data_IF_881504381084
#
_entry.id   IF_881504381084
#
_cell.length_a   1.000
_cell.length_b   1.000
_cell.length_c   1.000
_cell.angle_alpha   90.00
_cell.angle_beta   90.00
_cell.angle_gamma   90.00
#
_symmetry.space_group_name_H-M   'P 1'
#
loop_
_entity.id
_entity.type
_entity.pdbx_description
1 polymer ?
#
# COMPACT_ATOMS: atom_id res chain seq x y z
N UNK A 1 -19.56 0.94 33.56
CA UNK A 1 -18.87 1.12 32.54
C UNK A 1 -19.21 1.81 31.03
N UNK A 2 -18.24 2.92 30.84
CA UNK A 2 -19.09 3.94 30.15
C UNK A 2 -19.06 3.68 28.81
N UNK A 3 -19.91 4.09 27.96
CA UNK A 3 -20.75 3.68 26.57
C UNK A 3 -19.78 3.60 25.81
N UNK A 4 -18.59 2.55 25.04
CA UNK A 4 -18.07 2.24 24.35
C UNK A 4 -18.20 2.79 22.62
N UNK A 5 -17.28 3.89 21.84
CA UNK A 5 -17.45 4.34 20.59
C UNK A 5 -17.33 3.37 19.49
N UNK A 6 -18.27 3.20 19.05
CA UNK A 6 -18.57 2.02 17.75
C UNK A 6 -17.50 2.58 16.48
N UNK A 7 -16.56 1.61 16.43
CA UNK A 7 -15.81 1.93 14.91
C UNK A 7 -15.67 0.75 14.17
N UNK A 8 -16.20 1.07 12.78
CA UNK A 8 -15.66 0.10 11.62
C UNK A 8 -14.34 0.66 10.76
N UNK A 9 -14.01 -0.53 10.13
CA UNK A 9 -12.72 -0.44 9.21
C UNK A 9 -12.98 -0.85 8.15
N UNK A 10 -13.81 -0.43 6.86
CA UNK A 10 -13.92 -0.87 5.68
C UNK A 10 -12.51 -1.54 4.55
N UNK A 11 -12.11 -2.58 4.43
CA UNK A 11 -11.21 -3.08 3.50
C UNK A 11 -11.70 -3.48 2.47
N UNK A 12 -12.41 -2.49 1.39
CA UNK A 12 -12.77 -2.97 0.71
C UNK A 12 -12.03 -3.71 -0.23
N UNK A 13 -10.60 -4.05 -0.30
CA UNK A 13 -9.65 -4.69 -0.73
C UNK A 13 -9.06 -5.41 0.29
N UNK A 14 -8.13 -5.90 0.16
CA UNK A 14 -7.55 -6.96 1.25
C UNK A 14 -6.02 -6.04 1.07
N UNK A 15 -5.67 -5.35 0.27
CA UNK A 15 -4.02 -4.22 0.14
C UNK A 15 -4.70 -2.56 1.32
N UNK A 16 -6.05 -2.72 1.48
CA UNK A 16 -6.20 -1.35 2.33
C UNK A 16 -5.93 -1.92 3.50
N UNK A 17 -6.23 -2.94 4.15
CA UNK A 17 -6.13 -3.52 5.79
C UNK A 17 -4.34 -2.85 6.28
N UNK A 18 -3.54 -3.35 5.73
CA UNK A 18 -2.11 -2.96 6.51
C UNK A 18 -2.17 -1.53 6.56
N UNK A 19 -3.16 -0.68 5.61
CA UNK A 19 -3.51 0.97 6.81
C UNK A 19 -3.38 1.23 7.82
N UNK A 20 -4.99 0.28 8.10
CA UNK A 20 -5.66 0.45 9.65
C UNK A 20 -4.92 -0.50 10.31
N UNK A 21 -4.09 -1.44 10.28
CA UNK A 21 -3.43 -2.56 11.09
C UNK A 21 -2.82 -2.01 12.45
N UNK A 22 -2.71 -0.79 12.45
CA UNK A 22 -1.49 -0.59 13.80
C UNK A 22 -2.49 0.77 14.42
N UNK A 23 -3.59 1.48 13.65
CA UNK A 23 -4.76 2.00 14.38
C UNK A 23 -5.55 0.46 15.27
N UNK A 24 -5.73 -0.64 14.55
CA UNK A 24 -6.69 -1.81 14.96
C UNK A 24 -5.91 -1.69 16.21
N UNK A 25 -5.23 -2.26 16.13
CA UNK A 25 -3.94 -2.96 17.57
C UNK A 25 -4.19 -1.92 18.29
N UNK A 26 -3.98 -0.33 17.94
CA UNK A 26 -4.14 0.64 19.27
C UNK A 26 -5.43 0.34 20.01
N UNK A 27 -6.26 0.48 19.24
CA UNK A 27 -7.85 0.69 19.71
C UNK A 27 -8.08 -1.12 20.37
N UNK A 28 -7.93 -1.81 19.82
CA UNK A 28 -7.85 -3.15 20.91
C UNK A 28 -7.25 -3.23 22.48
N UNK A 29 -6.69 -2.36 22.57
CA UNK A 29 -5.58 -1.96 23.91
C UNK A 29 -6.66 -0.75 24.87
N UNK A 30 -7.49 0.23 23.69
CA UNK A 30 -7.62 1.49 24.21
C UNK A 30 -8.68 1.35 25.07
N UNK A 31 -9.80 0.05 25.00
CA UNK A 31 -10.82 -0.20 25.64
C UNK A 31 -12.19 0.61 26.00
N UNK A 32 -11.79 1.98 25.33
CA UNK A 32 -12.93 2.61 24.48
C UNK A 32 -13.95 2.52 23.07
N UNK A 33 -13.23 1.72 22.85
CA UNK A 33 -13.92 1.09 21.38
C UNK A 33 -14.81 0.12 21.27
N UNK A 34 -15.46 -0.51 20.51
CA UNK A 34 -15.94 -1.60 19.93
C UNK A 34 -15.96 -1.85 18.37
N UNK A 35 -14.89 -2.60 18.03
CA UNK A 35 -14.30 -2.74 16.71
C UNK A 35 -14.71 -3.94 16.04
N UNK A 36 -15.28 -2.95 14.08
CA UNK A 36 -15.87 -3.59 13.33
C UNK A 36 -15.14 -3.95 12.23
N UNK A 37 -15.19 -4.69 11.22
CA UNK A 37 -14.84 -5.51 9.81
C UNK A 37 -15.45 -5.41 9.03
N UNK A 38 -14.66 -4.81 7.73
CA UNK A 38 -16.03 -4.92 6.83
C UNK A 38 -15.36 -5.31 5.13
N UNK A 39 -15.42 -6.05 4.19
CA UNK A 39 -14.51 -6.11 2.99
C UNK A 39 -15.89 -6.45 2.20
N UNK A 40 -15.79 -6.11 0.95
CA UNK A 40 -16.46 -5.64 -0.20
C UNK A 40 -16.84 -7.23 -0.76
N UNK A 41 -18.48 -6.66 -0.94
CA UNK A 41 -19.04 -8.28 -1.94
C UNK A 41 -18.70 -8.18 -3.26
N UNK A 42 -18.40 -6.78 -3.97
CA UNK A 42 -17.85 -6.41 -5.39
C UNK A 42 -16.56 -7.34 -6.07
N UNK A 43 -15.58 -7.52 -5.21
CA UNK A 43 -14.54 -8.13 -5.53
C UNK A 43 -14.65 -9.37 -5.65
N UNK A 44 -13.52 -10.14 -6.15
CA UNK A 44 -13.52 -11.21 -6.68
C UNK A 44 -14.12 -12.30 -5.93
N UNK A 45 -14.14 -13.47 -5.94
CA UNK A 45 -14.55 -14.38 -4.99
C UNK A 45 -12.87 -14.67 -4.25
N UNK A 46 -12.20 -15.17 -4.69
CA UNK A 46 -11.01 -15.63 -4.15
C UNK A 46 -10.35 -14.27 -3.23
N UNK A 47 -10.59 -13.18 -3.72
CA UNK A 47 -9.62 -12.23 -3.04
C UNK A 47 -10.30 -11.78 -1.94
N UNK A 48 -12.49 -11.87 -2.35
CA UNK A 48 -13.08 -11.84 -0.93
C UNK A 48 -12.70 -13.21 -0.02
N UNK A 49 -12.72 -13.84 -0.55
CA UNK A 49 -12.56 -15.23 1.02
C UNK A 49 -10.96 -15.14 1.72
N UNK A 50 -10.10 -14.59 1.15
CA UNK A 50 -8.84 -14.45 1.44
C UNK A 50 -9.32 -13.28 2.51
N UNK A 51 -9.54 -12.34 1.83
CA UNK A 51 -9.91 -10.95 2.83
C UNK A 51 -10.62 -11.25 4.25
N UNK A 52 -11.67 -12.05 3.83
CA UNK A 52 -12.59 -12.69 5.04
C UNK A 52 -11.52 -13.49 6.09
N UNK A 53 -10.91 -14.46 5.22
CA UNK A 53 -10.21 -15.03 6.59
C UNK A 53 -9.09 -14.69 7.49
N UNK A 54 -8.37 -13.24 6.65
CA UNK A 54 -7.79 -12.45 7.65
C UNK A 54 -8.84 -11.81 8.60
N UNK A 55 -9.57 -10.57 8.17
CA UNK A 55 -10.19 -10.40 9.37
C UNK A 55 -11.43 -10.84 9.94
N UNK A 56 -11.56 -12.16 10.12
CA UNK A 56 -12.11 -12.83 11.10
C UNK A 56 -11.03 -12.94 12.22
N UNK A 57 -9.87 -12.94 12.05
CA UNK A 57 -8.78 -13.16 12.92
C UNK A 57 -8.43 -11.92 13.45
N UNK A 58 -8.75 -10.94 13.03
CA UNK A 58 -8.23 -9.29 13.76
C UNK A 58 -9.26 -8.99 15.21
N UNK A 59 -8.89 -8.58 15.70
CA UNK A 59 -9.79 -7.66 17.05
C UNK A 59 -10.89 -7.26 16.41
N UNK A 60 -12.38 -7.61 17.31
CA UNK A 60 -13.28 -7.38 16.94
C UNK A 60 -14.48 -8.13 15.93
N UNK A 61 -15.24 -7.34 15.33
CA UNK A 61 -16.64 -8.30 14.60
C UNK A 61 -16.54 -8.42 13.79
N UNK A 62 -16.20 -9.13 12.29
CA UNK A 62 -16.55 -9.05 11.16
C UNK A 62 -17.85 -8.77 10.19
N UNK A 63 -18.55 -7.73 9.50
CA UNK A 63 -19.41 -7.55 9.05
C UNK A 63 -19.83 -8.16 7.73
N UNK A 64 -20.69 -8.76 7.11
CA UNK A 64 -20.90 -9.08 6.09
C UNK A 64 -22.25 -9.10 5.41
N UNK A 65 -22.38 -9.28 4.48
CA UNK A 65 -24.43 -9.57 3.37
C UNK A 65 -23.69 -10.39 2.17
N UNK A 66 -25.07 -11.76 2.04
CA UNK A 66 -24.46 -12.09 1.05
C UNK A 66 -24.53 -11.17 -0.40
N UNK A 67 -25.66 -10.13 -0.48
CA UNK A 67 -24.96 -9.14 -1.29
C UNK A 67 -24.16 -7.62 -0.90
N UNK A 68 -24.30 -7.03 -1.78
CA UNK A 68 -23.35 -5.54 -1.34
C UNK A 68 -24.42 -4.96 -0.54
N UNK A 69 -25.70 -4.94 -1.07
CA UNK A 69 -26.98 -4.10 -0.76
C UNK A 69 -27.19 -4.69 1.06
N UNK A 70 -27.06 -6.34 0.94
CA UNK A 70 -27.20 -6.58 2.45
C UNK A 70 -25.97 -5.80 3.54
N UNK A 71 -25.20 -5.66 2.73
CA UNK A 71 -23.79 -5.10 4.01
C UNK A 71 -24.14 -3.81 3.78
N UNK A 72 -24.56 -3.23 3.23
CA UNK A 72 -24.83 -1.86 3.58
C UNK A 72 -25.71 -1.85 4.43
N UNK A 73 -27.01 -2.53 4.11
CA UNK A 73 -28.06 -2.28 5.44
C UNK A 73 -27.34 -2.70 6.93
N UNK A 74 -26.78 -3.85 6.79
CA UNK A 74 -25.99 -4.05 7.93
C UNK A 74 -24.99 -3.35 9.10
N UNK A 75 -24.33 -2.67 7.86
CA UNK A 75 -23.53 -2.05 8.74
C UNK A 75 -24.58 -0.26 9.02
N UNK A 76 -25.03 -0.11 8.30
CA UNK A 76 -26.36 1.23 8.72
C UNK A 76 -26.88 0.84 9.94
N UNK A 77 -27.19 -0.35 9.90
CA UNK A 77 -28.09 -0.78 11.37
C UNK A 77 -27.03 -0.43 12.37
N UNK A 78 -25.90 -1.07 12.27
CA UNK A 78 -25.16 -1.00 13.48
C UNK A 78 -24.74 0.48 13.97
N UNK A 79 -25.63 1.91 14.00
CA UNK A 79 -25.56 3.20 14.39
C UNK A 79 -24.20 3.81 14.74
N UNK A 80 -22.75 3.30 13.65
CA UNK A 80 -21.67 3.58 13.89
C UNK A 80 -21.44 4.89 14.49
N UNK A 81 -20.11 5.03 15.48
CA UNK A 81 -20.01 6.50 15.91
C UNK A 81 -18.76 6.96 15.06
N UNK A 82 -18.01 5.87 14.41
CA UNK A 82 -16.99 6.18 13.40
C UNK A 82 -17.07 4.97 12.20
N UNK A 83 -16.81 5.72 10.84
CA UNK A 83 -16.23 4.48 9.49
C UNK A 83 -15.44 5.14 9.04
N UNK A 84 -14.24 4.18 9.06
CA UNK A 84 -12.77 4.09 8.23
C UNK A 84 -12.99 3.79 6.79
N UNK A 85 -12.31 4.53 5.88
CA UNK A 85 -12.37 3.75 4.72
C UNK A 85 -11.15 3.57 3.96
N UNK A 86 -10.63 2.95 2.80
CA UNK A 86 -9.37 3.10 2.47
C UNK A 86 -9.11 3.85 1.29
N UNK A 87 -10.07 4.32 0.12
CA UNK A 87 -10.83 4.66 -0.18
C UNK A 87 -12.24 5.43 -0.10
N UNK A 88 -12.96 6.04 -1.76
CA UNK A 88 -13.83 6.75 -1.32
C UNK A 88 -14.89 6.85 -2.87
N UNK A 89 -14.42 5.47 -3.64
CA UNK A 89 -15.08 5.26 -5.03
C UNK A 89 -16.73 4.46 -4.99
N UNK A 90 -17.04 4.46 -3.78
CA UNK A 90 -18.89 3.69 -4.13
C UNK A 90 -19.45 4.99 -2.58
N UNK A 91 -20.49 4.78 -2.78
CA UNK A 91 -21.42 5.63 -2.10
C UNK A 91 -21.57 4.84 -0.71
N UNK A 92 -20.72 6.01 -0.02
CA UNK A 92 -20.55 5.97 1.30
C UNK A 92 -22.00 5.96 2.47
N UNK A 93 -22.91 7.19 2.32
CA UNK A 93 -24.00 7.02 2.59
C UNK A 93 -24.51 6.25 2.55
N UNK A 94 -24.69 5.16 1.62
CA UNK A 94 -25.40 3.70 2.03
C UNK A 94 -24.89 2.83 3.36
N UNK A 95 -23.78 3.52 4.20
CA UNK A 95 -23.37 2.59 4.65
C UNK A 95 -23.65 3.14 6.33
N UNK A 96 -24.07 4.84 6.36
CA UNK A 96 -23.79 5.69 7.59
C UNK A 96 -24.85 6.44 7.67
N UNK A 97 -25.45 6.91 8.99
CA UNK A 97 -26.15 7.68 9.01
C UNK A 97 -25.59 9.09 9.40
N UNK A 98 -25.78 10.38 9.64
CA UNK A 98 -25.40 11.40 9.10
C UNK A 98 -24.79 11.37 10.15
N UNK A 99 -24.77 11.38 11.88
CA UNK A 99 -24.14 11.48 12.87
C UNK A 99 -22.78 10.63 12.75
N UNK A 100 -22.37 9.50 11.91
CA UNK A 100 -21.67 8.81 11.95
C UNK A 100 -20.15 9.48 11.58
N UNK A 101 -19.33 9.94 11.99
CA UNK A 101 -17.60 10.53 12.01
C UNK A 101 -17.07 9.46 10.81
N UNK A 102 -17.00 10.07 9.33
CA UNK A 102 -16.74 9.34 8.42
C UNK A 102 -14.70 9.77 7.75
N UNK A 103 -14.02 8.77 8.23
CA UNK A 103 -13.18 9.10 8.07
C UNK A 103 -12.16 8.21 6.98
N UNK A 104 -11.35 8.66 6.34
CA UNK A 104 -10.20 8.07 5.01
C UNK A 104 -8.97 8.51 5.13
N UNK A 105 -8.29 6.76 5.46
CA UNK A 105 -6.89 6.79 5.53
C UNK A 105 -6.48 6.04 4.02
N UNK A 106 -5.69 6.72 3.27
CA UNK A 106 -5.55 6.58 1.86
C UNK A 106 -4.76 5.00 1.99
N UNK A 107 -4.83 4.27 0.63
CA UNK A 107 -4.12 2.99 0.83
C UNK A 107 -2.63 3.06 0.17
N UNK A 108 -2.29 4.34 0.09
CA UNK A 108 -1.11 4.60 -0.50
C UNK A 108 -0.01 5.87 -0.78
N UNK A 109 0.77 6.12 -0.09
CA UNK A 109 2.01 7.44 -0.80
C UNK A 109 1.85 7.94 -1.94
N UNK A 110 1.43 8.91 -2.22
CA UNK A 110 1.73 9.27 -3.52
C UNK A 110 1.42 10.21 -4.66
N UNK A 111 0.90 10.17 -5.83
CA UNK A 111 1.58 10.85 -7.13
C UNK A 111 0.09 10.49 -7.90
N UNK A 112 -0.44 9.38 -7.98
CA UNK A 112 -1.15 9.43 -8.83
C UNK A 112 -2.44 10.18 -8.89
N UNK A 113 -3.19 10.67 -9.56
CA UNK A 113 -4.37 11.50 -9.69
C UNK A 113 -5.22 10.87 -8.97
N UNK A 114 -5.67 9.60 -8.45
CA UNK A 114 -6.51 8.64 -7.47
C UNK A 114 -6.19 9.44 -6.55
N UNK A 115 -5.10 10.18 -6.15
CA UNK A 115 -5.16 10.18 -4.42
C UNK A 115 -5.59 11.60 -4.34
N UNK A 116 -6.25 12.49 -5.19
CA UNK A 116 -7.09 13.57 -5.01
C UNK A 116 -8.46 13.26 -5.43
N UNK A 117 -8.34 12.74 -6.61
CA UNK A 117 -9.63 12.60 -7.26
C UNK A 117 -10.94 11.45 -5.94
N UNK A 118 -10.39 10.58 -5.33
CA UNK A 118 -11.32 10.00 -4.30
C UNK A 118 -11.08 10.78 -3.32
N UNK A 119 -12.16 11.53 -3.56
CA UNK A 119 -12.90 12.48 -2.73
C UNK A 119 -14.58 12.70 -1.99
N UNK A 120 -14.83 11.65 -1.53
CA UNK A 120 -16.66 11.54 -1.43
C UNK A 120 -16.80 12.92 -0.50
N UNK A 121 -18.07 13.13 -0.76
CA UNK A 121 -19.00 14.64 0.00
C UNK A 121 -18.80 14.10 0.90
N UNK A 122 -18.91 12.77 1.39
CA UNK A 122 -19.58 12.13 3.05
C UNK A 122 -18.24 12.29 3.89
N UNK A 123 -17.30 12.84 3.26
CA UNK A 123 -15.98 11.92 3.95
C UNK A 123 -16.28 13.81 5.42
N UNK A 124 -15.57 13.33 6.15
CA UNK A 124 -15.80 14.63 7.37
C UNK A 124 -14.28 14.42 7.33
N UNK A 125 -13.04 13.72 7.15
CA UNK A 125 -11.99 13.89 7.62
C UNK A 125 -11.21 13.30 6.37
N UNK A 126 -9.69 13.49 6.22
CA UNK A 126 -8.77 12.50 5.73
C UNK A 126 -7.52 12.84 6.95
N UNK A 127 -6.63 11.52 7.05
CA UNK A 127 -5.47 11.28 8.15
C UNK A 127 -4.41 10.97 6.77
N UNK A 128 -3.76 11.90 6.80
CA UNK A 128 -2.62 11.95 5.51
C UNK A 128 -1.25 11.86 6.24
N UNK A 129 -0.66 11.41 5.41
CA UNK A 129 0.88 11.02 5.49
C UNK A 129 2.01 12.09 5.68
N UNK A 130 1.77 13.11 5.32
CA UNK A 130 3.21 14.40 5.08
C UNK A 130 2.71 15.70 5.11
N UNK A 131 3.21 16.63 4.80
CA UNK A 131 2.70 17.99 4.65
C UNK A 131 2.45 18.61 3.58
N UNK A 132 3.10 18.03 2.34
CA UNK A 132 3.24 17.67 0.67
C UNK A 132 1.83 17.23 0.37
N UNK A 133 0.95 16.51 0.96
CA UNK A 133 -0.05 15.61 0.73
C UNK A 133 -1.16 17.16 1.22
N UNK A 134 -0.89 17.94 2.25
CA UNK A 134 -2.08 18.89 2.70
C UNK A 134 -1.98 20.03 1.29
N UNK A 135 -0.69 20.23 1.26
CA UNK A 135 -0.75 21.26 -0.01
C UNK A 135 -1.43 20.93 -0.99
N UNK A 136 -1.14 19.36 -1.74
CA UNK A 136 -1.70 18.98 -2.77
C UNK A 136 -3.26 19.25 -2.77
N UNK A 137 -3.66 18.66 -1.85
CA UNK A 137 -5.16 18.44 -1.66
C UNK A 137 -5.87 19.44 -1.86
N UNK A 138 -5.46 20.79 -0.93
CA UNK A 138 -5.48 22.18 -0.81
C UNK A 138 -5.62 23.23 -2.24
N UNK A 139 -4.46 22.49 -3.33
CA UNK A 139 -4.39 22.97 -3.97
C UNK A 139 -5.61 22.61 -5.66
N UNK A 140 -6.10 21.20 -4.87
CA UNK A 140 -6.41 20.63 -5.80
C UNK A 140 -8.01 21.10 -5.00
N UNK A 141 -8.31 21.62 -4.30
CA UNK A 141 -9.49 22.51 -4.06
C UNK A 141 -10.39 21.68 -3.02
N UNK A 142 -9.94 20.42 -2.54
CA UNK A 142 -10.38 19.59 -1.20
C UNK A 142 -10.74 19.94 -0.07
N UNK A 143 -11.96 20.10 -0.08
CA UNK A 143 -12.69 20.88 1.19
C UNK A 143 -12.53 20.13 2.51
N UNK A 144 -12.46 19.04 2.66
CA UNK A 144 -12.79 18.02 3.32
C UNK A 144 -11.28 18.17 4.21
N UNK A 145 -11.73 18.16 5.49
CA UNK A 145 -10.86 18.01 7.12
C UNK A 145 -9.61 17.38 6.94
N UNK A 146 -8.42 17.69 6.98
CA UNK A 146 -6.91 17.24 7.27
C UNK A 146 -6.20 16.75 8.10
N UNK A 147 -6.30 15.72 8.70
CA UNK A 147 -5.16 15.63 9.89
C UNK A 147 -4.01 14.87 9.87
N UNK A 148 -2.90 16.06 10.00
CA UNK A 148 -1.59 15.14 9.77
C UNK A 148 -1.06 14.32 11.13
N UNK A 149 -1.32 13.07 10.33
CA UNK A 149 -0.95 11.91 11.34
C UNK A 149 0.15 11.37 11.09
N UNK A 150 0.83 11.14 9.39
CA UNK A 150 2.22 10.19 9.26
C UNK A 150 1.37 9.13 8.37
N UNK A 151 2.03 8.18 8.10
CA UNK A 151 2.05 7.45 7.30
C UNK A 151 1.81 6.17 8.14
N UNK A 152 0.15 5.77 8.59
CA UNK A 152 -0.19 4.36 9.58
C UNK A 152 1.18 3.33 9.83
N UNK A 153 0.45 2.72 8.13
CA UNK A 153 1.16 1.68 7.92
C UNK A 153 2.82 1.30 8.48
N UNK A 154 3.51 2.84 8.46
CA UNK A 154 4.64 2.33 9.03
C UNK A 154 5.08 2.32 9.95
N UNK A 155 4.26 2.57 11.39
CA UNK A 155 4.51 2.49 12.24
C UNK A 155 5.15 1.47 13.09
N UNK A 156 4.98 0.14 12.21
CA UNK A 156 5.57 -1.08 12.81
C UNK A 156 7.00 -1.02 12.43
N UNK A 157 7.51 -0.45 11.24
CA UNK A 157 9.06 -0.22 11.03
C UNK A 157 9.82 0.69 12.09
N UNK A 158 9.10 1.93 12.99
CA UNK A 158 9.35 2.29 13.79
C UNK A 158 9.31 1.71 15.45
N UNK A 159 9.06 0.91 15.62
CA UNK A 159 8.74 0.21 16.94
C UNK A 159 9.86 -1.05 16.96
N UNK A 160 10.38 -0.87 18.29
CA UNK A 160 11.15 -2.20 18.91
C UNK A 160 10.24 -3.36 18.32
N UNK A 161 11.06 -4.11 18.36
CA UNK A 161 10.71 -5.74 18.16
C UNK A 161 9.12 -6.51 17.67
N UNK A 162 8.75 -5.01 17.03
CA UNK A 162 7.45 -5.38 16.30
C UNK A 162 7.16 -6.40 15.16
N UNK A 163 8.28 -6.54 14.32
CA UNK A 163 8.70 -6.88 12.86
C UNK A 163 9.92 -7.83 13.70
N UNK A 164 9.26 -9.39 13.17
CA UNK A 164 9.91 -10.82 13.74
C UNK A 164 10.79 -11.11 12.58
N UNK A 165 11.97 -9.96 11.88
CA UNK A 165 12.73 -10.43 10.79
C UNK A 165 13.67 -11.50 10.78
N UNK A 166 13.80 -12.20 11.95
CA UNK A 166 14.44 -13.41 11.58
C UNK A 166 13.42 -14.77 11.08
N UNK A 167 12.59 -14.69 12.01
CA UNK A 167 11.44 -15.82 11.58
C UNK A 167 11.12 -15.61 9.93
N UNK A 168 11.27 -14.18 9.20
CA UNK A 168 10.48 -14.01 7.93
C UNK A 168 12.00 -14.21 7.24
N UNK A 169 13.11 -14.56 7.23
CA UNK A 169 14.13 -14.91 6.32
C UNK A 169 14.04 -16.17 6.62
N UNK A 170 13.96 -16.78 7.65
CA UNK A 170 13.63 -18.57 7.88
C UNK A 170 12.78 -18.99 6.81
N UNK A 171 11.08 -18.40 7.33
CA UNK A 171 10.60 -18.82 6.14
C UNK A 171 10.34 -18.70 4.88
N UNK A 172 11.23 -18.07 4.36
CA UNK A 172 11.41 -17.79 2.84
C UNK A 172 12.98 -17.87 2.57
N UNK A 173 13.66 -18.81 3.24
CA UNK A 173 15.09 -19.36 3.00
C UNK A 173 16.02 -18.52 2.38
N UNK A 174 16.29 -17.31 3.35
CA UNK A 174 17.04 -16.15 2.88
C UNK A 174 18.54 -16.57 3.23
N UNK A 175 19.38 -16.39 2.63
CA UNK A 175 20.52 -16.69 2.27
C UNK A 175 21.54 -15.63 3.35
N UNK A 176 21.48 -15.38 4.37
CA UNK A 176 21.79 -14.13 5.33
C UNK A 176 23.31 -13.55 4.35
N UNK A 177 24.36 -14.60 3.89
CA UNK A 177 25.53 -14.20 3.19
C UNK A 177 25.25 -13.48 1.76
N UNK A 178 23.95 -13.26 1.60
CA UNK A 178 23.86 -12.99 0.17
C UNK A 178 23.18 -11.79 0.76
N UNK A 179 22.89 -10.07 0.22
CA UNK A 179 22.21 -9.04 0.04
C UNK A 179 20.71 -9.54 -0.42
N UNK A 180 19.19 -8.58 -0.08
CA UNK A 180 18.14 -9.20 -0.55
C UNK A 180 17.31 -8.00 -1.08
N UNK A 181 16.85 -8.59 -2.54
CA UNK A 181 16.47 -7.60 -3.16
C UNK A 181 15.04 -8.09 -3.44
N UNK A 182 13.88 -7.00 -3.13
CA UNK A 182 12.50 -6.83 -3.27
C UNK A 182 12.07 -6.26 -4.09
N UNK A 183 11.38 -7.29 -5.80
CA UNK A 183 10.64 -6.78 -6.63
C UNK A 183 9.17 -6.92 -6.08
N UNK A 184 9.49 -5.77 -6.48
CA UNK A 184 7.53 -5.38 -6.14
C UNK A 184 6.67 -4.36 -7.16
N UNK A 185 6.60 -5.65 -8.57
CA UNK A 185 6.07 -4.60 -9.38
C UNK A 185 4.77 -4.21 -9.31
N UNK A 186 4.21 -3.11 -10.26
CA UNK A 186 2.90 -2.88 -10.09
C UNK A 186 2.11 -3.35 -11.08
N UNK A 187 0.79 -3.81 -10.98
CA UNK A 187 0.30 -4.53 -11.89
C UNK A 187 -0.06 -4.27 -13.43
N UNK A 188 0.02 -2.77 -13.98
CA UNK A 188 0.37 -2.00 -14.79
C UNK A 188 0.02 -0.64 -14.68
N UNK A 189 1.55 0.13 -15.76
CA UNK A 189 2.33 -0.72 -15.91
C UNK A 189 3.30 -1.39 -15.54
N UNK A 190 3.68 -2.59 -16.31
CA UNK A 190 4.88 -3.11 -15.58
C UNK A 190 5.72 -3.63 -16.53
N UNK A 191 7.49 -3.66 -15.83
CA UNK A 191 8.50 -4.47 -16.35
C UNK A 191 8.36 -5.32 -16.31
N UNK A 192 7.61 -6.51 -15.59
CA UNK A 192 7.86 -8.40 -15.47
C UNK A 192 7.84 -8.75 -16.66
N UNK A 193 6.87 -8.43 -17.30
CA UNK A 193 6.94 -9.31 -18.95
C UNK A 193 8.66 -8.52 -19.99
N UNK A 194 9.05 -7.47 -19.83
CA UNK A 194 9.84 -7.01 -20.85
C UNK A 194 11.01 -7.53 -20.05
N UNK A 195 11.13 -7.93 -18.45
CA UNK A 195 12.65 -8.47 -18.10
C UNK A 195 12.51 -9.74 -18.11
N UNK A 196 11.17 -10.60 -17.97
CA UNK A 196 11.30 -12.30 -18.41
C UNK A 196 12.32 -12.96 -17.66
N UNK A 197 12.05 -14.41 -17.95
CA UNK A 197 13.67 -15.34 -17.26
C UNK A 197 14.70 -14.84 -16.88
N UNK A 198 15.24 -13.32 -17.87
CA UNK A 198 16.28 -12.74 -17.61
C UNK A 198 16.42 -12.35 -15.95
N UNK A 199 15.58 -12.17 -14.99
CA UNK A 199 15.40 -11.38 -13.87
C UNK A 199 16.00 -12.48 -13.08
N UNK A 200 16.03 -13.39 -13.37
CA UNK A 200 16.61 -14.85 -12.52
C UNK A 200 18.49 -14.92 -12.70
N UNK A 201 18.91 -14.44 -13.81
CA UNK A 201 20.17 -14.49 -13.98
C UNK A 201 20.81 -13.74 -14.03
N UNK A 202 20.06 -12.03 -13.48
CA UNK A 202 20.35 -10.51 -13.17
C UNK A 202 20.42 -10.64 -11.82
N UNK A 203 19.75 -11.66 -11.01
CA UNK A 203 19.43 -11.41 -9.66
C UNK A 203 20.28 -12.65 -8.49
N UNK A 204 21.68 -13.41 -9.85
CA UNK A 204 21.92 -14.58 -9.21
C UNK A 204 22.55 -14.45 -8.03
N UNK A 205 23.37 -13.70 -7.57
CA UNK A 205 23.88 -13.28 -6.59
C UNK A 205 23.51 -12.50 -5.27
N UNK A 206 22.11 -12.39 -5.41
CA UNK A 206 21.07 -12.16 -4.31
C UNK A 206 20.21 -12.88 -4.08
N UNK A 207 19.79 -12.44 -2.76
CA UNK A 207 18.27 -13.06 -2.83
C UNK A 207 17.24 -12.39 -3.23
N UNK A 208 16.55 -13.08 -4.26
CA UNK A 208 15.01 -12.21 -4.68
C UNK A 208 13.71 -12.63 -4.27
N UNK A 209 12.98 -11.41 -3.47
CA UNK A 209 11.81 -11.56 -3.08
C UNK A 209 10.99 -10.87 -4.16
N UNK A 210 10.15 -11.69 -4.32
CA UNK A 210 9.04 -11.30 -5.47
C UNK A 210 7.77 -10.83 -4.59
N UNK A 211 6.90 -9.34 -4.89
CA UNK A 211 5.54 -9.19 -3.79
C UNK A 211 5.13 -8.68 -5.33
N UNK A 212 4.07 -9.08 -6.03
CA UNK A 212 3.13 -9.07 -7.11
C UNK A 212 1.97 -8.33 -6.52
N UNK A 213 1.39 -7.70 -6.86
CA UNK A 213 0.51 -6.55 -6.83
C UNK A 213 -0.37 -7.25 -6.59
N UNK A 214 -1.38 -7.53 -5.53
CA UNK A 214 -2.54 -8.15 -5.32
C UNK A 214 -3.70 -8.89 -6.67
N UNK A 215 -3.68 -7.19 -7.40
CA UNK A 215 -4.81 -7.42 -8.38
C UNK A 215 -3.65 -8.24 -9.84
N UNK A 216 -2.61 -8.33 -9.71
CA UNK A 216 -2.10 -9.46 -10.56
C UNK A 216 -2.06 -10.77 -10.34
N UNK A 217 -2.13 -11.26 -9.38
CA UNK A 217 -2.92 -12.22 -8.60
C UNK A 217 -4.12 -12.55 -8.58
N UNK A 218 -4.99 -11.61 -8.19
CA UNK A 218 -6.36 -11.78 -8.15
C UNK A 218 -6.75 -11.12 -9.07
N UNK A 219 -7.63 -11.55 -10.42
CA UNK A 219 -8.21 -10.71 -11.60
C UNK A 219 -9.12 -10.26 -10.81
N UNK A 220 -9.06 -8.55 -11.23
CA UNK A 220 -9.72 -7.33 -10.66
C UNK A 220 -10.45 -7.00 -12.16
N UNK A 221 -12.24 -6.61 -11.45
CA UNK A 221 -13.09 -6.38 -12.35
C UNK A 221 -12.32 -4.38 -13.06
N UNK A 222 -11.53 -3.59 -12.08
CA UNK A 222 -11.32 -2.46 -12.47
C UNK A 222 -9.58 -2.58 -13.12
N UNK A 223 -9.10 -3.53 -13.19
CA UNK A 223 -7.55 -3.89 -13.69
C UNK A 223 -7.71 -4.82 -15.53
N UNK A 224 -8.29 -3.99 -16.22
CA UNK A 224 -8.77 -4.64 -17.34
C UNK A 224 -7.50 -4.62 -17.99
N UNK A 225 -6.66 -5.53 -17.55
CA UNK A 225 -5.04 -6.50 -17.94
C UNK A 225 -5.50 -7.54 -17.65
N UNK A 226 -4.94 -8.82 -18.69
CA UNK A 226 -4.41 -9.65 -18.58
C UNK A 226 -3.13 -10.32 -17.88
N UNK A 227 -3.25 -10.78 -16.89
CA UNK A 227 -2.11 -10.78 -16.01
C UNK A 227 -1.47 -12.45 -15.82
N UNK A 228 -2.28 -13.40 -16.80
CA UNK A 228 -1.42 -14.82 -17.00
C UNK A 228 0.07 -14.67 -17.53
N UNK A 229 0.27 -14.01 -18.20
CA UNK A 229 1.62 -14.33 -18.55
C UNK A 229 2.76 -13.88 -17.81
N UNK A 230 2.09 -12.93 -16.81
CA UNK A 230 3.28 -12.31 -15.36
C UNK A 230 2.80 -13.31 -14.47
N UNK A 231 1.77 -14.13 -14.12
CA UNK A 231 1.86 -15.36 -13.19
C UNK A 231 2.58 -16.35 -13.88
N UNK A 232 2.44 -16.68 -14.83
CA UNK A 232 3.19 -17.65 -15.37
C UNK A 232 4.85 -17.63 -15.47
N UNK A 233 5.07 -16.61 -15.28
CA UNK A 233 6.82 -16.38 -15.26
C UNK A 233 7.44 -16.06 -13.91
N UNK A 234 6.70 -15.79 -13.07
CA UNK A 234 6.82 -15.77 -11.46
C UNK A 234 6.67 -17.28 -11.30
N UNK A 235 5.55 -17.76 -11.77
CA UNK A 235 6.02 -19.88 -11.42
C UNK A 235 7.17 -19.86 -12.21
N UNK A 236 7.75 -19.53 -13.69
CA UNK A 236 8.47 -20.48 -14.03
C UNK A 236 10.20 -19.91 -13.03
N UNK A 237 9.71 -18.71 -12.79
CA UNK A 237 11.59 -18.22 -12.28
C UNK A 237 11.56 -19.06 -11.08
N UNK A 238 10.64 -19.33 -10.40
CA UNK A 238 10.50 -19.88 -8.90
C UNK A 238 11.13 -21.14 -8.83
N UNK A 239 10.76 -21.89 -10.07
CA UNK A 239 10.98 -23.31 -10.31
C UNK A 239 12.30 -23.24 -11.10
N UNK A 240 13.06 -22.38 -11.44
CA UNK A 240 13.88 -22.74 -12.35
C UNK A 240 15.11 -22.03 -11.63
N UNK A 241 15.13 -20.90 -10.44
CA UNK A 241 15.52 -20.64 -9.86
C UNK A 241 15.86 -20.61 -7.87
N UNK A 242 16.65 -21.15 -7.67
CA UNK A 242 16.55 -21.27 -5.97
C UNK A 242 16.37 -20.13 -4.77
N UNK A 243 17.44 -19.08 -5.45
CA UNK A 243 17.07 -17.78 -4.83
C UNK A 243 16.05 -16.81 -5.09
N UNK A 244 15.15 -17.52 -5.73
CA UNK A 244 13.96 -16.81 -5.90
C UNK A 244 12.63 -17.16 -5.39
N UNK A 245 12.33 -15.59 -4.44
CA UNK A 245 10.98 -16.66 -3.78
C UNK A 245 9.80 -15.28 -3.56
N UNK A 246 9.08 -15.98 -3.96
CA UNK A 246 7.27 -15.75 -4.14
C UNK A 246 6.55 -15.72 -3.18
N UNK A 247 6.71 -14.13 -2.47
CA UNK A 247 5.26 -14.27 -1.63
C UNK A 247 3.96 -13.99 -2.35
N UNK A 248 3.74 -15.33 -1.40
CA UNK A 248 1.81 -15.30 -1.67
C UNK A 248 1.26 -14.01 -0.61
N UNK A 249 0.11 -14.37 -1.50
CA UNK A 249 -1.25 -12.84 -1.22
C UNK A 249 -1.69 -12.77 0.40
N UNK A 250 -1.28 -14.07 0.83
CA UNK A 250 -1.60 -14.13 2.19
C UNK A 250 -0.57 -13.27 3.34
N UNK A 251 0.36 -12.71 2.54
CA UNK A 251 1.67 -12.06 3.26
C UNK A 251 0.96 -10.56 2.50
N UNK A 252 -0.66 -10.19 2.51
CA UNK A 252 -0.84 -9.07 2.11
C UNK A 252 -0.05 -7.48 2.22
N UNK A 253 0.71 -7.63 3.69
CA UNK A 253 1.09 -6.56 4.28
C UNK A 253 2.57 -6.54 3.79
N UNK A 254 3.38 -5.44 2.72
CA UNK A 254 4.32 -5.44 1.98
C UNK A 254 6.03 -5.00 3.15
N UNK A 255 5.67 -4.80 4.53
CA UNK A 255 5.96 -3.81 5.36
C UNK A 255 7.05 -4.50 6.54
N UNK A 256 6.87 -5.76 6.25
CA UNK A 256 8.03 -6.53 7.24
C UNK A 256 9.35 -7.04 6.39
N UNK A 257 8.87 -7.01 5.01
CA UNK A 257 9.73 -7.11 3.87
C UNK A 257 10.28 -6.38 3.23
N UNK A 258 10.39 -5.06 3.57
CA UNK A 258 10.60 -3.77 3.43
C UNK A 258 12.56 -3.59 4.59
N UNK A 259 12.26 -4.42 6.21
CA UNK A 259 12.64 -4.46 7.01
C UNK A 259 13.77 -5.44 6.62
N UNK A 260 13.64 -6.63 5.31
CA UNK A 260 14.70 -7.53 5.69
C UNK A 260 15.51 -7.60 4.32
N UNK A 261 15.17 -6.28 3.68
CA UNK A 261 15.34 -6.40 2.39
C UNK A 261 16.53 -4.96 2.15
N UNK A 262 17.36 -5.23 1.21
CA UNK A 262 18.69 -4.24 1.01
C UNK A 262 18.46 -3.14 0.08
N UNK A 263 17.70 -3.75 -0.91
CA UNK A 263 17.01 -2.96 -2.12
C UNK A 263 15.67 -3.06 -2.79
N UNK A 264 14.77 -1.99 -3.07
CA UNK A 264 12.99 -2.51 -3.59
C UNK A 264 14.04 -2.06 -5.27
N UNK A 265 13.33 -3.06 -6.00
CA UNK A 265 13.25 -3.09 -7.43
C UNK A 265 11.39 -3.06 -7.68
N UNK A 266 11.02 -1.96 -8.30
CA UNK A 266 9.61 -1.42 -8.89
C UNK A 266 9.48 -0.63 -9.92
N UNK A 267 8.39 -0.39 -10.08
CA UNK A 267 8.02 0.51 -11.14
C UNK A 267 7.13 1.80 -10.51
N UNK A 268 6.46 2.70 -11.18
CA UNK A 268 5.89 4.17 -10.60
C UNK A 268 4.89 3.65 -9.45
N UNK A 269 4.77 3.31 -7.97
CA UNK A 269 4.58 2.68 -6.67
C UNK A 269 4.73 3.63 -5.86
N UNK A 270 3.27 3.82 -5.02
CA UNK A 270 3.78 4.09 -3.00
C UNK A 270 5.01 2.92 -2.87
N UNK A 271 5.19 2.19 -3.10
CA UNK A 271 6.36 1.35 -1.84
C UNK A 271 7.57 2.03 -2.42
N UNK A 272 7.76 3.10 -3.22
CA UNK A 272 9.23 3.89 -3.62
C UNK A 272 9.15 4.74 -2.07
N UNK A 273 8.42 5.68 -1.84
CA UNK A 273 8.11 6.49 -0.74
C UNK A 273 7.91 5.61 0.74
N UNK A 274 7.65 4.45 0.82
CA UNK A 274 7.36 3.35 1.97
C UNK A 274 8.99 2.66 2.28
N UNK A 275 9.70 2.58 1.25
CA UNK A 275 11.01 2.63 1.33
C UNK A 275 11.98 3.42 1.60
N UNK A 276 11.89 4.83 0.97
CA UNK A 276 12.35 5.93 1.19
C UNK A 276 12.61 6.35 2.59
N UNK A 277 11.44 5.88 3.48
CA UNK A 277 11.07 6.43 5.26
C UNK A 277 11.94 5.61 6.24
N UNK A 278 12.80 3.98 5.36
CA UNK A 278 13.95 3.64 5.56
C UNK A 278 15.40 3.62 5.02
N UNK A 279 15.33 4.90 4.46
CA UNK A 279 16.38 5.52 3.63
C UNK A 279 17.23 3.85 2.53
N UNK A 280 16.64 3.40 1.93
CA UNK A 280 17.03 1.65 1.36
C UNK A 280 16.91 2.25 -0.07
N UNK A 281 17.76 2.33 -0.96
CA UNK A 281 17.83 2.00 -2.61
C UNK A 281 16.90 1.55 -2.74
N UNK A 282 16.27 2.60 -3.93
CA UNK A 282 15.28 2.36 -4.81
C UNK A 282 15.70 2.13 -6.27
N UNK A 283 15.62 0.79 -7.16
CA UNK A 283 15.27 1.11 -8.90
C UNK A 283 14.04 1.52 -9.31
N UNK A 284 14.15 2.18 -9.94
CA UNK A 284 12.76 2.52 -10.99
C UNK A 284 12.68 2.06 -12.02
N UNK A 285 12.09 1.09 -12.38
CA UNK A 285 12.08 0.50 -13.59
C UNK A 285 11.49 1.50 -15.15
N UNK A 286 11.55 1.92 -15.85
CA UNK A 286 11.10 2.93 -16.40
C UNK A 286 10.98 2.15 -18.14
N UNK A 287 10.81 0.93 -18.40
CA UNK A 287 10.47 0.14 -19.30
C UNK A 287 9.23 -0.80 -19.31
N UNK A 288 8.41 -0.90 -19.61
CA UNK A 288 6.49 -1.50 -19.71
C UNK A 288 6.36 -2.30 -20.98
N UNK A 289 5.67 -3.11 -20.26
CA UNK A 289 4.96 -3.69 -21.64
C UNK A 289 3.24 -2.60 -21.70
N UNK A 290 3.08 -1.92 -22.32
CA UNK A 290 1.81 -0.98 -22.49
C UNK A 290 1.13 -1.55 -23.71
N UNK A 291 -0.17 -1.21 -23.25
CA UNK A 291 -1.31 -1.84 -24.12
C UNK A 291 -1.37 -0.95 -24.97
N UNK A 292 -1.91 -1.34 -26.77
CA UNK A 292 -1.80 -0.46 -27.77
C UNK A 292 -2.70 0.62 -27.40
N UNK A 293 -3.52 1.36 -27.00
CA UNK A 293 -4.09 2.18 -26.84
C UNK A 293 -3.28 3.09 -25.79
N UNK A 294 -2.36 2.67 -25.20
CA UNK A 294 -0.97 3.35 -24.52
C UNK A 294 0.18 3.85 -25.34
N UNK A 295 0.55 2.63 -26.26
CA UNK A 295 1.47 3.08 -27.34
C UNK A 295 1.41 3.61 -28.39
N UNK A 296 -0.10 4.10 -28.54
CA UNK A 296 -0.36 5.21 -29.65
C UNK A 296 -0.69 6.85 -28.49
N UNK A 297 -1.37 6.65 -27.93
CA UNK A 297 -1.93 7.55 -27.31
C UNK A 297 -1.04 7.57 -25.35
N UNK A 298 0.15 8.04 -25.72
CA UNK A 298 0.79 7.88 -24.07
C UNK A 298 0.20 9.10 -23.15
N UNK A 299 -0.01 9.92 -23.46
CA UNK A 299 -0.75 10.98 -22.90
C UNK A 299 -1.71 10.38 -21.51
N UNK A 300 -2.79 9.15 -22.05
CA UNK A 300 -3.90 8.48 -21.00
C UNK A 300 -3.25 8.14 -20.29
N UNK A 301 -1.76 7.57 -20.38
CA UNK A 301 -1.06 6.57 -19.51
C UNK A 301 -0.86 7.79 -18.25
N UNK A 302 -0.17 9.27 -18.67
CA UNK A 302 0.05 9.88 -17.94
C UNK A 302 -1.13 10.74 -17.19
N UNK A 303 -2.31 10.74 -17.77
CA UNK A 303 -3.92 11.56 -17.08
C UNK A 303 -4.20 10.33 -15.99
N UNK A 304 -3.73 8.95 -15.94
CA UNK A 304 -4.96 8.19 -15.21
C UNK A 304 -3.18 7.16 -14.65
N UNK A 305 -2.06 7.03 -14.50
CA UNK A 305 -1.34 5.82 -13.98
C UNK A 305 -0.18 6.91 -13.76
N UNK A 306 0.52 7.65 -14.38
CA UNK A 306 1.97 8.01 -14.03
C UNK A 306 1.39 9.45 -13.80
N UNK A 307 2.19 10.50 -13.36
CA UNK A 307 2.33 12.26 -12.93
C UNK A 307 3.68 12.52 -13.36
N UNK A 308 3.70 13.36 -14.25
CA UNK A 308 5.00 13.67 -14.67
C UNK A 308 5.52 14.83 -13.26
N UNK A 309 5.14 15.10 -13.01
CA UNK A 309 6.06 15.85 -11.71
C UNK A 309 6.51 15.42 -10.54
N UNK A 310 6.26 13.83 -10.29
CA UNK A 310 6.38 12.82 -9.16
C UNK A 310 7.49 12.02 -10.73
N UNK A 311 7.79 11.82 -11.64
CA UNK A 311 8.68 11.09 -12.65
C UNK A 311 9.74 12.05 -12.15
N UNK A 312 9.69 13.12 -11.65
CA UNK A 312 10.77 14.12 -12.12
C UNK A 312 11.78 13.86 -10.41
N UNK A 313 10.19 13.67 -9.60
CA UNK A 313 10.96 13.42 -7.72
C UNK A 313 11.52 12.40 -7.99
N UNK A 314 10.68 10.99 -8.50
CA UNK A 314 11.85 10.29 -8.30
C UNK A 314 13.40 10.09 -8.92
N UNK A 315 13.52 10.40 -10.15
CA UNK A 315 14.58 10.55 -10.56
C UNK A 315 15.50 11.31 -9.81
N UNK A 316 15.19 12.27 -8.55
CA UNK A 316 16.40 12.83 -7.91
C UNK A 316 17.03 11.90 -7.07
N UNK A 317 16.34 10.55 -6.21
CA UNK A 317 16.67 9.94 -4.85
C UNK A 317 16.44 8.32 -5.20
N UNK A 318 16.21 8.13 -6.70
CA UNK A 318 15.85 6.94 -7.04
C UNK A 318 17.08 6.65 -7.66
N UNK A 319 17.48 5.22 -8.30
CA UNK A 319 18.36 4.76 -9.49
C UNK A 319 16.98 4.59 -10.71
N UNK A 320 17.63 4.43 -11.66
CA UNK A 320 16.73 4.13 -13.21
C UNK A 320 17.24 3.32 -13.81
N UNK A 321 16.26 2.11 -14.09
CA UNK A 321 16.83 1.34 -15.29
C UNK A 321 15.86 1.51 -16.58
N UNK A 322 16.36 2.10 -17.60
CA UNK A 322 15.53 2.46 -18.99
C UNK A 322 15.71 1.16 -19.53
N UNK A 323 16.36 -0.06 -19.83
CA UNK A 323 16.38 -0.92 -20.32
C UNK A 323 16.65 -1.94 -19.47
N UNK A 324 16.13 -3.49 -19.43
CA UNK A 324 16.35 -4.30 -18.89
C UNK A 324 17.55 -5.09 -18.92
N UNK A 325 18.69 -5.02 -20.05
CA UNK A 325 19.16 -5.34 -19.93
C UNK A 325 20.66 -4.40 -19.28
N UNK A 326 20.49 -3.18 -18.82
CA UNK A 326 20.97 -1.78 -17.93
C UNK A 326 20.94 -3.09 -16.46
N UNK A 327 20.19 -3.55 -15.58
CA UNK A 327 19.73 -3.91 -14.66
C UNK A 327 20.86 -4.43 -13.73
N UNK A 328 21.28 -5.70 -14.02
CA UNK A 328 22.78 -5.77 -13.51
C UNK A 328 23.72 -4.72 -13.38
N UNK A 329 24.54 -4.47 -13.77
CA UNK A 329 24.68 -2.63 -13.66
C UNK A 329 24.35 -1.93 -12.68
N UNK A 330 23.05 -1.83 -12.79
CA UNK A 330 22.18 -0.90 -11.79
C UNK A 330 21.97 -1.46 -10.36
N UNK A 331 21.50 -2.41 -10.52
CA UNK A 331 21.53 -3.21 -8.84
C UNK A 331 22.79 -2.88 -8.35
N UNK A 332 24.02 -3.86 -8.95
CA UNK A 332 25.74 -3.59 -8.23
C UNK A 332 25.78 -2.16 -7.92
N UNK A 333 25.44 -1.20 -8.97
CA UNK A 333 25.94 -0.05 -8.74
C UNK A 333 24.82 0.55 -7.23
N UNK A 334 23.73 0.72 -7.69
CA UNK A 334 22.72 1.15 -6.37
C UNK A 334 23.37 0.19 -5.07
N UNK A 335 23.53 -0.88 -4.68
CA UNK A 335 23.80 -1.48 -3.85
C UNK A 335 25.48 -1.33 -3.25
N UNK A 336 26.19 -0.92 -3.77
CA UNK A 336 27.72 -0.67 -3.48
C UNK A 336 27.63 1.23 -3.09
N UNK A 337 26.98 1.76 -3.61
CA UNK A 337 26.58 3.53 -3.68
C UNK A 337 25.26 3.50 -2.86
N UNK A 338 24.91 3.11 -1.54
CA UNK A 338 23.91 3.39 -1.27
C UNK A 338 23.72 5.16 -0.83
N UNK A 339 24.62 5.74 -0.54
CA UNK A 339 24.87 6.62 0.22
C UNK A 339 24.88 7.89 -0.59
N UNK A 340 25.12 7.84 -2.38
CA UNK A 340 25.02 8.81 -3.23
C UNK A 340 23.63 9.54 -3.46
N UNK A 341 22.31 8.99 -3.05
CA UNK A 341 21.17 9.83 -3.19
C UNK A 341 20.55 10.01 -1.60
N UNK A 342 21.28 9.99 -0.56
CA UNK A 342 20.97 9.58 0.86
C UNK A 342 20.45 11.42 1.11
N UNK A 343 21.12 12.55 0.61
CA UNK A 343 20.82 14.10 0.66
C UNK A 343 19.24 14.34 0.14
N UNK A 344 19.13 13.56 -0.81
CA UNK A 344 18.21 14.03 -1.91
C UNK A 344 17.07 13.09 -1.14
N UNK A 345 17.29 11.91 -0.95
CA UNK A 345 16.53 10.93 0.12
C UNK A 345 15.51 11.39 1.39
N UNK A 346 16.62 12.30 2.28
CA UNK A 346 16.01 13.22 3.41
C UNK A 346 15.37 13.95 2.63
N UNK A 347 15.72 15.34 1.88
CA UNK A 347 14.50 16.16 1.52
C UNK A 347 13.33 15.62 1.15
N UNK A 348 13.25 14.32 0.43
CA UNK A 348 11.98 14.12 -0.09
C UNK A 348 11.22 13.59 1.43
N UNK A 349 11.87 12.81 1.90
CA UNK A 349 11.32 12.04 3.32
C UNK A 349 10.75 13.20 4.44
N UNK A 350 11.52 14.55 4.48
CA UNK A 350 10.96 15.38 4.94
C UNK A 350 9.58 16.07 4.67
N UNK A 351 9.92 16.34 2.92
CA UNK A 351 8.36 16.92 2.44
C UNK A 351 7.23 15.68 2.25
N UNK A 352 7.46 14.61 1.91
CA UNK A 352 6.36 13.63 2.29
C UNK A 352 5.89 12.81 3.17
N UNK A 353 6.83 12.39 3.90
CA UNK A 353 6.19 12.08 5.46
C UNK A 353 6.70 12.94 6.68
N UNK A 354 5.41 12.68 7.21
CA UNK A 354 5.42 13.38 8.93
C UNK A 354 6.01 12.08 10.10
N UNK A 355 6.82 12.65 10.96
CA UNK A 355 7.05 11.90 11.72
C UNK A 355 6.97 10.33 11.80
N UNK A 356 8.52 10.38 11.69
CA UNK A 356 8.25 8.40 11.20
C UNK A 356 9.08 7.93 12.65
N UNK A 357 8.46 8.07 13.83
CA UNK A 357 8.14 7.67 15.32
C UNK A 357 7.10 6.36 15.67
N UNK A 358 6.78 5.61 14.85
CA UNK A 358 5.63 4.73 15.24
C UNK A 358 4.64 5.11 15.76
N UNK A 359 3.99 6.52 15.83
CA UNK A 359 3.09 7.04 16.53
C UNK A 359 1.50 7.89 15.75
N UNK A 360 1.72 7.38 14.16
CA UNK A 360 0.73 7.61 13.22
C UNK A 360 -0.64 7.00 13.66
N UNK A 361 -1.01 6.21 14.19
CA UNK A 361 -2.00 5.44 14.99
C UNK A 361 -2.33 6.10 15.95
N UNK A 362 -1.52 6.72 16.67
CA UNK A 362 -2.13 7.42 18.32
C UNK A 362 -2.42 8.77 17.69
N UNK A 363 -1.93 9.42 16.60
CA UNK A 363 -2.34 10.54 16.25
C UNK A 363 -3.69 10.13 15.94
N UNK A 364 -4.01 9.57 14.77
CA UNK A 364 -5.43 9.15 14.41
C UNK A 364 -6.06 9.02 15.49
N UNK A 365 -6.07 8.66 16.22
CA UNK A 365 -6.95 7.63 17.20
C UNK A 365 -7.33 9.33 17.95
N UNK A 366 -6.35 9.52 18.62
CA UNK A 366 -6.43 11.09 19.35
C UNK A 366 -7.26 12.06 18.45
N UNK A 367 -6.81 12.52 16.99
CA UNK A 367 -7.56 13.13 16.62
C UNK A 367 -9.58 12.46 16.08
N UNK A 368 -9.72 11.32 16.30
CA UNK A 368 -10.89 10.48 16.18
C UNK A 368 -11.88 10.96 17.32
N UNK A 369 -10.67 10.62 18.27
CA UNK A 369 -11.36 10.76 19.98
C UNK A 369 -12.26 12.34 20.08
N UNK A 370 -10.82 13.36 19.68
CA UNK A 370 -11.53 14.78 19.55
C UNK A 370 -12.37 15.20 19.07
N UNK A 371 -12.83 14.68 18.11
CA UNK A 371 -14.28 15.13 17.07
C UNK A 371 -15.59 14.23 17.51
N UNK A 372 -15.31 13.09 18.32
CA UNK A 372 -16.31 12.71 18.85
C UNK A 372 -16.99 13.38 20.39
N UNK A 373 -16.13 14.20 20.89
CA UNK A 373 -16.35 15.04 22.08
C UNK A 373 -17.19 15.78 21.62
N UNK A 374 -16.68 16.73 20.77
CA UNK A 374 -17.60 17.71 19.99
C UNK A 374 -18.59 18.10 19.50
N UNK A 375 -19.50 16.31 19.14
CA UNK A 375 -20.60 16.09 18.53
C UNK A 375 -21.34 15.50 20.08
#
# INVERSE_FOLDING_TARGET
MGKKYSILFDSYHLYHLPQFEPLIDLLENDGRFEIYHSTSREIKKEEYELTKSVLINKPGKFISGATENERQGKIKDLDLDVFICGWSRYDIQNFVKQKTLVGMIYHGIGIKPSYWRDNHERLDIRFVEGPYRIDQLREKGIKTDLALTGFIKLDGLFKEDEIDASSLKKRFSIDDNKKTILFAPTFYPSSVEPIGLRLGEYTRDYNLLIKPHLWTTFKNKFADVDHSVQRKLFSDLINKYDHIHLIPPEFYNITPFYMISDLLLTEASSTIYEMLALEKPVIVNRFFKLRLSHRIFKWRLYKRRLNQEMERDISDFCFEANNPDDLPKIIEYAMNNKKIKLKQMHQYKEKMLFKLDGNAAVRARDEILSRLKEN
#
